data_IF_916942943329
#
_entry.id   IF_916942943329
#
_cell.length_a   1.000
_cell.length_b   1.000
_cell.length_c   1.000
_cell.angle_alpha   90.00
_cell.angle_beta   90.00
_cell.angle_gamma   90.00
#
_symmetry.space_group_name_H-M   'P 1'
#
loop_
_entity.id
_entity.type
_entity.pdbx_description
1 polymer ?
#
# COMPACT_ATOMS: atom_id res chain seq x y z
N UNK A 1 55.37 20.65 6.63
CA UNK A 1 54.34 22.24 5.96
C UNK A 1 53.13 21.71 5.43
N UNK A 2 52.36 22.61 5.52
CA UNK A 2 50.99 22.91 5.02
C UNK A 2 50.93 22.64 3.16
N UNK A 3 49.88 22.13 3.16
CA UNK A 3 49.04 22.25 1.95
C UNK A 3 47.30 21.00 2.06
N UNK A 4 46.68 21.89 2.65
CA UNK A 4 45.78 21.99 2.41
C UNK A 4 44.86 21.78 1.28
N UNK A 5 44.66 21.31 0.84
CA UNK A 5 43.52 22.28 -0.70
C UNK A 5 42.68 20.71 -1.12
N UNK A 6 41.65 20.70 -0.19
CA UNK A 6 40.05 21.63 -0.21
C UNK A 6 39.54 20.87 -2.13
N UNK A 7 38.76 19.91 -1.77
CA UNK A 7 37.71 19.07 -2.32
C UNK A 7 36.76 18.44 -1.27
N UNK A 8 35.81 18.60 -0.32
CA UNK A 8 34.83 19.40 -0.51
C UNK A 8 33.97 18.95 -1.56
N UNK A 9 34.30 17.83 -1.95
CA UNK A 9 32.64 17.30 -2.33
C UNK A 9 31.60 17.16 -1.07
N UNK A 10 30.98 18.48 -1.07
CA UNK A 10 29.57 17.92 -0.29
C UNK A 10 29.14 17.28 -0.62
N UNK A 11 28.86 16.09 -0.05
CA UNK A 11 27.55 15.83 0.20
C UNK A 11 26.37 16.59 -0.54
N UNK A 12 26.07 16.03 -1.57
CA UNK A 12 24.93 15.47 -2.60
C UNK A 12 24.09 14.98 -1.52
N UNK A 13 23.49 15.51 -0.30
CA UNK A 13 22.40 14.55 0.49
C UNK A 13 21.25 14.56 -0.29
N UNK A 14 21.45 12.93 -1.10
CA UNK A 14 20.14 12.04 -0.24
C UNK A 14 18.56 13.28 -0.33
N UNK A 15 18.25 13.78 -0.89
CA UNK A 15 17.03 15.02 -1.73
C UNK A 15 16.21 13.96 -2.28
N UNK A 16 16.21 12.49 -1.86
CA UNK A 16 15.14 11.78 -1.72
C UNK A 16 13.94 11.58 -0.39
N UNK A 17 14.19 12.29 0.39
CA UNK A 17 13.27 12.21 1.64
C UNK A 17 12.57 13.92 1.32
N UNK A 18 11.40 13.58 -0.11
CA UNK A 18 10.09 14.54 -0.12
C UNK A 18 9.43 13.78 -0.69
N UNK A 19 8.44 12.87 -0.37
CA UNK A 19 7.24 12.91 0.48
C UNK A 19 7.16 11.51 1.01
N UNK A 20 7.07 11.47 2.28
CA UNK A 20 6.48 10.02 2.69
C UNK A 20 5.91 9.33 2.17
N UNK A 21 6.09 8.24 2.10
CA UNK A 21 5.15 7.37 1.78
C UNK A 21 3.67 6.96 1.47
N UNK A 22 3.41 7.94 0.50
CA UNK A 22 2.32 8.19 -0.33
C UNK A 22 1.71 6.33 -0.84
N UNK A 23 2.76 5.95 -1.23
CA UNK A 23 2.49 4.03 -1.96
C UNK A 23 2.32 3.54 -0.78
N UNK A 24 3.09 3.25 0.11
CA UNK A 24 2.65 2.26 1.52
C UNK A 24 1.82 2.70 2.23
N UNK A 25 1.13 3.97 2.19
CA UNK A 25 -0.30 3.58 3.17
C UNK A 25 -1.21 3.52 2.04
N UNK A 26 -1.26 4.24 0.41
CA UNK A 26 -1.92 3.03 -0.62
C UNK A 26 -2.19 2.20 -0.08
N UNK A 27 -0.92 0.94 -0.17
CA UNK A 27 -0.98 -0.49 -0.45
C UNK A 27 -1.56 -0.63 1.26
N UNK A 28 -1.39 0.24 2.11
CA UNK A 28 -1.43 -0.40 3.52
C UNK A 28 -3.04 -0.52 3.43
N UNK A 29 -4.08 0.68 3.15
CA UNK A 29 -5.39 1.17 2.64
C UNK A 29 -6.36 -0.55 2.18
N UNK A 30 -5.63 -0.43 1.07
CA UNK A 30 -5.95 -1.96 -0.41
C UNK A 30 -5.90 -2.67 1.00
N UNK A 31 -4.78 -3.42 1.48
CA UNK A 31 -4.41 -4.45 1.98
C UNK A 31 -5.56 -4.55 3.22
N UNK A 32 -5.72 -3.68 4.00
CA UNK A 32 -6.34 -3.88 5.34
C UNK A 32 -7.99 -4.27 4.39
N UNK A 33 -8.22 -3.71 3.30
CA UNK A 33 -9.80 -3.98 2.47
C UNK A 33 -9.52 -4.80 2.21
N UNK A 34 -8.54 -5.78 1.67
CA UNK A 34 -8.46 -6.80 1.57
C UNK A 34 -8.74 -8.06 2.66
N UNK A 35 -7.98 -8.02 4.04
CA UNK A 35 -8.29 -8.43 5.05
C UNK A 35 -9.17 -8.72 5.71
N UNK A 36 -10.30 -7.38 5.51
CA UNK A 36 -11.56 -7.30 6.04
C UNK A 36 -12.80 -8.15 5.44
N UNK A 37 -12.13 -8.04 3.91
CA UNK A 37 -12.86 -8.77 3.25
C UNK A 37 -12.71 -10.54 3.49
N UNK A 38 -11.62 -11.10 4.05
CA UNK A 38 -11.59 -12.48 4.41
C UNK A 38 -12.12 -12.39 5.79
N UNK A 39 -11.97 -11.67 7.00
CA UNK A 39 -12.83 -11.79 8.10
C UNK A 39 -13.99 -11.68 7.70
N UNK A 40 -14.66 -10.81 6.95
CA UNK A 40 -16.05 -10.83 6.65
C UNK A 40 -16.73 -12.24 5.86
N UNK A 41 -15.76 -12.90 5.23
CA UNK A 41 -15.90 -14.15 4.63
C UNK A 41 -16.13 -15.29 5.71
N UNK A 42 -15.28 -15.18 6.52
CA UNK A 42 -15.17 -15.99 7.81
C UNK A 42 -16.40 -15.63 8.96
N UNK A 43 -16.70 -14.72 8.70
CA UNK A 43 -18.28 -14.14 9.28
C UNK A 43 -19.32 -14.89 8.68
N UNK A 44 -19.12 -15.04 7.20
CA UNK A 44 -20.11 -15.06 6.56
C UNK A 44 -20.18 -16.83 6.34
N UNK A 45 -18.97 -17.58 6.72
CA UNK A 45 -18.98 -19.34 6.89
C UNK A 45 -19.62 -19.94 8.19
N UNK A 46 -19.18 -18.60 8.76
CA UNK A 46 -19.78 -18.94 10.72
C UNK A 46 -21.59 -18.92 10.11
N UNK A 47 -22.00 -18.05 9.23
CA UNK A 47 -23.18 -17.56 9.32
C UNK A 47 -23.72 -16.69 10.05
N UNK A 48 -23.32 -15.58 10.14
CA UNK A 48 -23.36 -14.53 10.44
C UNK A 48 -24.43 -13.59 9.25
N UNK A 49 -25.26 -12.94 9.77
CA UNK A 49 -26.06 -12.10 9.27
C UNK A 49 -25.76 -10.71 8.56
N UNK A 50 -24.77 -10.41 9.20
CA UNK A 50 -23.92 -8.99 9.17
C UNK A 50 -23.39 -8.82 7.98
N UNK A 51 -23.03 -9.98 7.53
CA UNK A 51 -21.61 -10.21 6.73
C UNK A 51 -21.98 -9.81 4.97
N UNK A 52 -23.16 -9.59 4.93
CA UNK A 52 -23.58 -9.47 3.43
C UNK A 52 -23.70 -8.06 3.25
N UNK A 53 -24.21 -7.34 4.58
CA UNK A 53 -23.73 -6.08 4.85
C UNK A 53 -22.77 -5.30 4.41
N UNK A 54 -21.55 -5.86 5.74
CA UNK A 54 -20.11 -5.61 5.33
C UNK A 54 -19.68 -5.98 3.60
N UNK A 55 -20.00 -6.69 3.51
CA UNK A 55 -19.37 -6.83 2.01
C UNK A 55 -19.47 -6.10 0.74
N UNK A 56 -21.20 -5.39 0.77
CA UNK A 56 -21.25 -4.84 0.09
C UNK A 56 -20.82 -2.93 0.58
N UNK A 57 -20.64 -3.16 1.76
CA UNK A 57 -19.62 -1.61 2.23
C UNK A 57 -18.16 -2.21 2.11
N UNK A 58 -17.70 -3.48 1.98
CA UNK A 58 -16.34 -2.97 1.28
C UNK A 58 -16.08 -2.91 -0.09
N UNK A 59 -17.19 -3.56 -0.78
CA UNK A 59 -17.04 -3.57 -2.23
C UNK A 59 -17.35 -2.25 -2.82
N UNK A 60 -18.26 -1.22 -1.89
CA UNK A 60 -18.06 0.28 -2.37
C UNK A 60 -16.73 0.56 -2.20
N UNK A 61 -16.45 0.79 -0.87
CA UNK A 61 -14.66 0.79 -0.29
C UNK A 61 -13.53 0.74 -1.45
N UNK A 62 -13.89 -0.60 -2.02
CA UNK A 62 -12.96 -1.13 -2.85
C UNK A 62 -13.04 -0.78 -4.21
N UNK A 63 -13.87 -0.25 -4.83
CA UNK A 63 -14.42 0.14 -5.85
C UNK A 63 -13.76 1.44 -6.10
N UNK A 64 -14.21 2.50 -5.03
CA UNK A 64 -13.22 3.69 -5.19
C UNK A 64 -12.01 3.89 -4.97
N UNK A 65 -11.86 3.02 -3.92
CA UNK A 65 -10.20 2.96 -4.16
C UNK A 65 -9.47 2.40 -5.14
N UNK A 66 -10.02 1.11 -6.02
CA UNK A 66 -9.28 0.53 -7.11
C UNK A 66 -9.26 1.89 -7.70
N UNK A 67 -10.41 2.24 -8.52
CA UNK A 67 -10.38 3.61 -9.53
C UNK A 67 -9.59 4.30 -9.09
N UNK A 68 -9.10 5.05 -8.08
CA UNK A 68 -8.09 5.86 -7.43
C UNK A 68 -6.67 5.58 -7.66
N UNK A 69 -6.62 4.09 -7.18
CA UNK A 69 -5.09 3.78 -7.51
C UNK A 69 -4.55 3.73 -8.95
N UNK A 70 -5.74 3.06 -9.25
CA UNK A 70 -4.90 2.96 -10.88
C UNK A 70 -5.00 3.83 -11.78
N UNK A 71 -5.31 4.87 -11.07
CA UNK A 71 -5.35 6.53 -11.81
C UNK A 71 -3.59 6.98 -11.28
N UNK A 72 -3.83 6.52 -10.23
CA UNK A 72 -2.22 7.04 -9.33
C UNK A 72 -0.62 6.42 -9.59
N UNK A 73 -1.20 4.44 -9.90
CA UNK A 73 -0.08 3.51 -10.00
C UNK A 73 -0.24 2.88 -11.32
N UNK A 74 -0.49 3.58 -12.80
CA UNK A 74 -0.50 2.78 -13.53
C UNK A 74 0.59 1.46 -13.82
N UNK A 75 0.47 0.55 -14.33
CA UNK A 75 1.07 -0.90 -14.34
C UNK A 75 2.43 -0.96 -14.30
N UNK A 76 2.86 0.32 -15.51
CA UNK A 76 3.85 0.08 -15.76
C UNK A 76 5.19 0.85 -15.62
N UNK A 77 4.61 1.70 -14.43
CA UNK A 77 5.43 2.62 -13.79
C UNK A 77 6.17 1.92 -12.39
N UNK A 78 7.18 2.31 -11.86
CA UNK A 78 8.30 2.12 -10.59
C UNK A 78 7.28 2.27 -9.88
N UNK A 79 6.52 2.96 -8.89
CA UNK A 79 5.53 3.40 -8.37
C UNK A 79 4.31 2.40 -8.11
N UNK A 80 3.59 2.05 -9.68
CA UNK A 80 2.65 0.88 -9.93
C UNK A 80 3.42 -1.05 -9.68
N UNK A 81 4.94 -0.45 -9.49
CA UNK A 81 5.48 -1.73 -9.05
C UNK A 81 5.20 -2.42 -7.80
N UNK A 82 5.95 -1.02 -7.59
CA UNK A 82 6.73 -0.72 -5.70
C UNK A 82 4.86 -0.81 -5.14
N UNK A 83 3.83 -0.60 -5.65
CA UNK A 83 2.41 -0.76 -4.91
C UNK A 83 2.02 -2.16 -4.64
N UNK A 84 2.11 -2.91 -6.03
CA UNK A 84 2.16 -4.11 -6.18
C UNK A 84 2.68 -4.67 -5.21
N UNK A 85 3.93 -4.97 -5.07
CA UNK A 85 4.78 -5.64 -4.14
C UNK A 85 4.39 -5.76 -2.64
N UNK A 86 4.00 -4.06 -2.24
CA UNK A 86 3.82 -4.14 -1.81
C UNK A 86 2.01 -4.64 -0.60
N UNK A 87 1.34 -4.57 -1.71
CA UNK A 87 0.25 -4.99 -1.48
C UNK A 87 0.13 -6.31 -0.95
N UNK A 88 1.06 -7.37 -2.32
CA UNK A 88 1.17 -8.32 -2.06
C UNK A 88 1.91 -9.17 -0.48
N UNK A 89 2.71 -8.41 0.19
CA UNK A 89 3.25 -9.01 1.74
C UNK A 89 2.34 -8.21 1.61
N UNK A 90 1.29 -7.43 2.14
CA UNK A 90 0.28 -7.20 3.14
C UNK A 90 -0.62 -8.38 2.93
N UNK A 91 -1.40 -8.66 1.84
CA UNK A 91 -2.09 -9.52 1.64
C UNK A 91 -1.89 -10.60 2.60
N UNK A 92 -1.12 -11.32 2.25
CA UNK A 92 0.03 -12.36 2.48
C UNK A 92 -0.22 -12.68 3.90
N UNK A 93 0.42 -11.21 4.93
CA UNK A 93 0.36 -11.39 6.53
C UNK A 93 -1.44 -11.73 6.60
N UNK A 94 -2.14 -11.33 5.94
CA UNK A 94 -3.73 -11.30 6.15
C UNK A 94 -4.42 -12.93 5.91
N UNK A 95 -3.51 -13.60 5.47
CA UNK A 95 -4.37 -15.11 5.30
C UNK A 95 -3.34 -15.83 6.23
N UNK A 96 -2.36 -15.57 6.65
CA UNK A 96 -1.28 -16.59 7.51
C UNK A 96 -2.22 -16.46 8.67
N UNK A 97 -2.75 -15.66 9.23
CA UNK A 97 -3.65 -15.86 10.39
C UNK A 97 -4.64 -17.06 10.69
#
# INVERSE_FOLDING_TARGET
MKKILLTLTVFSALALTSCGNSVEKDADKMGDLVCRMFSVMDKAMAGDESAKKEMEEIEKEGKKLSEELEKKYPKDSEEGKKFQDLMKTKIENCTKK
#
